data_IF_166282592502
#
_entry.id   IF_166282592502
#
_cell.length_a   1.000
_cell.length_b   1.000
_cell.length_c   1.000
_cell.angle_alpha   90.00
_cell.angle_beta   90.00
_cell.angle_gamma   90.00
#
_symmetry.space_group_name_H-M   'P 1'
#
loop_
_entity.id
_entity.type
_entity.pdbx_description
1 polymer ?
#
# COMPACT_ATOMS: atom_id res chain seq x y z
N UNK A 1 43.70 -25.22 56.44
CA UNK A 1 43.65 -23.51 55.83
C UNK A 1 43.82 -23.13 54.21
N UNK A 2 42.52 -23.69 53.48
CA UNK A 2 42.93 -23.59 52.28
C UNK A 2 42.41 -21.91 51.86
N UNK A 3 42.43 -22.01 50.44
CA UNK A 3 42.53 -20.64 49.80
C UNK A 3 40.78 -19.91 49.71
N UNK A 4 40.47 -18.88 49.13
CA UNK A 4 39.76 -18.19 49.46
C UNK A 4 38.88 -18.84 47.33
N UNK A 5 37.43 -19.22 47.37
CA UNK A 5 36.92 -19.66 46.29
C UNK A 5 36.29 -18.20 45.78
N UNK A 6 36.57 -17.62 44.37
CA UNK A 6 35.06 -16.67 44.05
C UNK A 6 34.52 -17.52 42.98
N UNK A 7 33.48 -17.88 43.08
CA UNK A 7 32.50 -18.20 42.66
C UNK A 7 31.05 -17.11 42.16
N UNK A 8 31.33 -15.96 41.56
CA UNK A 8 30.29 -15.30 41.25
C UNK A 8 29.28 -15.59 40.23
N UNK A 9 27.98 -16.32 40.52
CA UNK A 9 27.11 -16.65 39.62
C UNK A 9 26.56 -15.24 38.74
N UNK A 10 26.04 -15.72 37.72
CA UNK A 10 25.58 -15.06 36.80
C UNK A 10 25.50 -15.05 35.14
N UNK A 11 24.81 -16.28 34.83
CA UNK A 11 24.22 -16.78 33.65
C UNK A 11 23.89 -15.42 32.93
N UNK A 12 24.07 -14.65 32.31
CA UNK A 12 23.47 -13.87 31.18
C UNK A 12 22.55 -14.72 30.42
N UNK A 13 21.29 -13.99 30.33
CA UNK A 13 20.11 -15.10 29.94
C UNK A 13 20.18 -13.85 28.91
N UNK A 14 20.93 -14.33 27.59
CA UNK A 14 20.40 -13.74 26.42
C UNK A 14 19.81 -14.12 25.47
N UNK A 15 18.90 -15.43 26.29
CA UNK A 15 18.03 -15.74 24.88
C UNK A 15 16.40 -15.22 24.56
N UNK A 16 16.49 -14.74 23.64
CA UNK A 16 15.68 -14.51 22.48
C UNK A 16 14.58 -13.36 22.43
N UNK A 17 15.55 -12.34 21.96
CA UNK A 17 14.98 -11.33 21.21
C UNK A 17 14.74 -11.27 19.42
N UNK A 18 14.29 -12.45 18.61
CA UNK A 18 13.91 -12.32 17.24
C UNK A 18 13.34 -11.04 17.05
N UNK A 19 15.29 -10.06 16.15
CA UNK A 19 14.86 -9.06 15.64
C UNK A 19 14.31 -9.25 14.31
N UNK A 20 13.35 -8.72 14.08
CA UNK A 20 12.33 -8.83 12.82
C UNK A 20 13.07 -7.98 12.18
N UNK A 21 13.06 -8.72 11.04
CA UNK A 21 14.24 -8.14 9.78
C UNK A 21 13.11 -6.70 9.26
N UNK A 22 13.80 -5.97 9.00
CA UNK A 22 12.98 -4.51 8.45
C UNK A 22 13.93 -3.81 7.51
N UNK A 23 13.13 -3.76 6.54
CA UNK A 23 13.88 -3.14 4.98
C UNK A 23 15.28 -2.33 5.41
N UNK A 24 15.77 -1.77 4.33
CA UNK A 24 17.11 -1.07 5.36
C UNK A 24 17.00 0.44 5.27
N UNK A 25 17.12 0.85 6.31
CA UNK A 25 16.94 2.55 6.71
C UNK A 25 15.36 2.27 7.01
N UNK A 26 14.76 1.70 8.01
CA UNK A 26 13.47 1.80 8.17
C UNK A 26 13.73 1.31 9.93
N UNK A 27 12.79 1.91 10.57
CA UNK A 27 12.56 1.95 11.94
C UNK A 27 11.31 1.36 12.43
N UNK A 28 11.40 0.40 13.11
CA UNK A 28 9.94 -0.41 14.29
C UNK A 28 9.18 0.51 14.53
N UNK A 29 7.69 1.18 13.73
CA UNK A 29 7.20 2.05 14.69
C UNK A 29 5.88 1.49 15.74
N UNK A 30 5.80 2.23 16.56
CA UNK A 30 5.02 1.93 17.77
C UNK A 30 3.85 2.18 17.66
N UNK A 31 2.64 1.88 17.53
CA UNK A 31 1.39 2.48 17.14
C UNK A 31 1.18 2.42 15.41
N UNK A 32 -0.03 3.46 15.53
CA UNK A 32 -0.29 3.86 13.96
C UNK A 32 -0.57 5.19 13.46
N UNK A 33 0.87 5.85 12.56
CA UNK A 33 1.15 7.46 12.64
C UNK A 33 0.04 7.81 11.57
N UNK A 34 -0.52 8.61 12.21
CA UNK A 34 -0.94 9.39 10.90
C UNK A 34 -0.61 10.37 9.89
N UNK A 35 -0.46 10.07 8.72
CA UNK A 35 0.49 10.58 7.78
C UNK A 35 -0.28 11.06 6.95
N UNK A 36 -0.98 12.11 6.32
CA UNK A 36 -1.28 12.22 4.85
C UNK A 36 -0.90 13.84 4.13
N UNK A 37 -1.05 14.12 2.99
CA UNK A 37 -0.77 15.19 1.95
C UNK A 37 -2.20 15.68 2.17
N UNK A 38 -2.23 16.86 2.50
CA UNK A 38 -3.46 17.83 2.35
C UNK A 38 -4.73 17.11 3.80
N UNK A 39 -5.96 18.21 3.72
CA UNK A 39 -6.94 17.92 4.63
C UNK A 39 -7.33 16.32 4.20
N UNK A 40 -8.21 15.96 5.40
CA UNK A 40 -8.89 14.59 5.84
C UNK A 40 -9.98 15.01 5.18
N UNK A 41 -10.70 14.32 3.71
CA UNK A 41 -11.26 13.95 3.19
C UNK A 41 -13.14 13.82 4.07
N UNK A 42 -14.02 14.62 3.97
CA UNK A 42 -15.14 14.11 4.89
C UNK A 42 -15.60 13.22 3.93
N UNK A 43 -16.31 11.92 4.20
CA UNK A 43 -16.74 11.07 3.76
C UNK A 43 -18.40 11.32 3.30
N UNK A 44 -18.76 11.03 2.51
CA UNK A 44 -20.13 11.28 1.88
C UNK A 44 -20.60 10.25 1.55
N UNK A 45 -21.20 8.75 1.93
CA UNK A 45 -21.16 7.75 0.87
C UNK A 45 -22.25 7.84 -0.42
N UNK A 46 -23.34 8.83 -0.14
CA UNK A 46 -23.73 9.28 -1.44
C UNK A 46 -23.32 10.06 -2.59
N UNK A 47 -22.38 10.53 -2.35
CA UNK A 47 -21.63 11.01 -3.31
C UNK A 47 -20.02 10.14 -3.48
N UNK A 48 -19.92 9.19 -3.41
CA UNK A 48 -19.03 8.35 -3.09
C UNK A 48 -19.15 7.07 -4.34
N UNK A 49 -18.32 6.61 -5.17
CA UNK A 49 -17.93 5.81 -5.99
C UNK A 49 -16.68 5.83 -6.81
N UNK A 50 -16.43 4.17 -6.75
CA UNK A 50 -14.93 3.76 -7.12
C UNK A 50 -15.51 3.73 -8.73
N UNK A 51 -14.54 3.90 -9.25
CA UNK A 51 -14.87 3.25 -10.48
C UNK A 51 -13.78 2.30 -11.39
N UNK A 52 -13.73 2.18 -12.36
CA UNK A 52 -12.44 1.17 -13.07
C UNK A 52 -12.46 1.93 -14.94
N UNK A 53 -11.72 2.56 -15.15
CA UNK A 53 -11.85 3.19 -16.67
C UNK A 53 -10.58 3.07 -17.09
N UNK A 54 -10.31 3.72 -18.37
CA UNK A 54 -8.98 3.23 -19.26
C UNK A 54 -9.47 2.39 -20.53
N UNK A 55 -8.19 1.37 -20.84
CA UNK A 55 -8.49 0.63 -21.70
C UNK A 55 -8.96 -0.79 -20.81
N UNK A 56 -10.24 -0.89 -20.46
CA UNK A 56 -10.93 -2.27 -20.42
C UNK A 56 -11.42 -2.75 -21.83
N UNK A 57 -11.21 -3.93 -20.77
CA UNK A 57 -11.46 -5.02 -21.90
C UNK A 57 -12.79 -5.14 -22.99
N UNK A 58 -14.06 -4.42 -22.34
CA UNK A 58 -14.97 -3.94 -23.23
C UNK A 58 -14.85 -2.85 -23.62
N UNK A 59 -14.07 -2.24 -23.49
CA UNK A 59 -14.06 -0.55 -23.70
C UNK A 59 -14.60 0.42 -22.97
N UNK A 60 -15.91 -0.41 -21.57
CA UNK A 60 -16.85 0.42 -21.15
C UNK A 60 -16.12 0.71 -19.39
N UNK A 61 -16.95 1.76 -18.51
CA UNK A 61 -16.65 2.39 -17.46
C UNK A 61 -17.49 1.42 -16.42
N UNK A 62 -16.52 1.10 -15.47
CA UNK A 62 -17.33 0.26 -14.24
C UNK A 62 -17.28 0.79 -13.35
N UNK A 63 -18.44 1.22 -12.55
CA UNK A 63 -18.83 2.08 -11.18
C UNK A 63 -19.18 1.21 -10.35
N UNK A 64 -19.23 1.51 -9.56
CA UNK A 64 -20.19 0.28 -7.94
C UNK A 64 -20.07 2.12 -6.64
N UNK A 65 -21.10 2.11 -6.07
CA UNK A 65 -21.96 3.25 -5.77
C UNK A 65 -21.39 2.24 -4.01
N UNK A 66 -21.14 3.38 -2.83
CA UNK A 66 -20.03 2.56 -1.45
C UNK A 66 -20.78 1.14 -1.17
N UNK A 67 -22.24 1.12 -1.12
CA UNK A 67 -23.05 0.25 -1.07
C UNK A 67 -22.41 -1.05 -1.70
N UNK A 68 -22.60 -0.96 -3.04
CA UNK A 68 -22.29 -2.15 -4.01
C UNK A 68 -20.40 -2.42 -4.06
N UNK A 69 -19.72 -1.52 -3.89
CA UNK A 69 -18.66 -2.13 -3.39
C UNK A 69 -18.51 -2.46 -2.07
N UNK A 70 -19.21 -2.52 -0.95
CA UNK A 70 -18.85 -2.96 0.46
C UNK A 70 -19.30 -4.59 0.34
N UNK A 71 -19.94 -5.02 -0.52
CA UNK A 71 -20.95 -5.91 -0.67
C UNK A 71 -19.93 -6.81 -1.45
N UNK A 72 -18.73 -6.47 -2.45
CA UNK A 72 -17.62 -7.40 -3.00
C UNK A 72 -17.29 -8.13 -2.22
N UNK A 73 -16.89 -9.85 -2.67
CA UNK A 73 -15.79 -10.55 -1.75
C UNK A 73 -14.61 -9.81 -1.00
N UNK A 74 -14.78 -10.00 0.15
CA UNK A 74 -14.46 -9.57 1.22
C UNK A 74 -13.37 -10.73 1.27
N UNK A 75 -11.80 -10.59 1.90
CA UNK A 75 -10.90 -10.99 2.36
C UNK A 75 -10.02 -10.12 3.63
N UNK A 76 -8.81 -10.80 4.20
CA UNK A 76 -8.09 -10.26 5.19
C UNK A 76 -6.86 -11.22 4.87
N UNK A 77 -5.87 -9.96 5.03
CA UNK A 77 -3.89 -10.46 4.61
C UNK A 77 -3.53 -9.70 5.79
N UNK A 78 -2.90 -10.60 6.68
CA UNK A 78 -1.64 -10.13 7.14
C UNK A 78 -0.56 -9.62 6.19
N UNK A 79 -0.15 -8.12 6.47
CA UNK A 79 1.21 -8.00 5.73
C UNK A 79 1.62 -6.44 6.39
N UNK A 80 2.80 -6.26 6.09
CA UNK A 80 3.59 -5.17 6.71
C UNK A 80 3.58 -3.94 5.99
N UNK A 81 3.11 -2.76 6.24
CA UNK A 81 3.69 -1.56 5.75
C UNK A 81 4.53 -0.72 5.84
N UNK A 82 5.35 -0.08 4.90
CA UNK A 82 6.47 0.36 5.15
C UNK A 82 6.85 2.15 4.45
N UNK A 83 6.67 2.58 4.81
CA UNK A 83 6.29 4.01 5.13
C UNK A 83 8.46 4.52 3.97
N UNK A 84 7.79 6.10 3.40
CA UNK A 84 9.05 6.12 2.88
C UNK A 84 9.82 7.34 4.01
N UNK A 85 9.02 7.77 4.40
CA UNK A 85 9.37 8.43 5.86
C UNK A 85 10.55 7.37 7.03
N UNK A 86 10.80 6.44 6.59
CA UNK A 86 11.63 5.64 7.50
C UNK A 86 10.59 5.01 8.63
N UNK A 87 9.58 4.43 8.59
CA UNK A 87 8.80 3.60 9.28
C UNK A 87 8.10 2.53 9.02
N UNK A 88 8.14 1.70 9.66
CA UNK A 88 7.65 0.25 9.16
C UNK A 88 6.38 -0.16 10.45
N UNK A 89 5.27 -0.61 10.01
CA UNK A 89 4.54 -1.35 10.96
C UNK A 89 4.36 -2.70 10.71
N UNK A 90 4.97 -3.75 11.78
CA UNK A 90 4.59 -4.90 11.05
C UNK A 90 3.28 -5.91 11.32
N UNK A 91 3.27 -6.61 10.67
CA UNK A 91 2.34 -8.24 10.88
C UNK A 91 0.68 -7.13 10.82
N UNK A 92 0.49 -6.17 10.59
CA UNK A 92 -0.53 -5.81 10.54
C UNK A 92 -1.87 -6.56 9.53
N UNK A 93 -3.17 -6.59 10.17
CA UNK A 93 -4.26 -7.49 9.55
C UNK A 93 -4.93 -6.44 8.52
N UNK A 94 -4.87 -6.46 7.17
CA UNK A 94 -5.80 -5.37 6.39
C UNK A 94 -7.35 -6.41 6.00
N UNK A 95 -8.38 -6.08 6.15
CA UNK A 95 -9.46 -5.86 5.41
C UNK A 95 -10.44 -5.55 4.80
N UNK A 96 -10.68 -6.02 3.32
CA UNK A 96 -11.40 -5.21 2.38
C UNK A 96 -11.25 -6.13 1.16
N UNK A 97 -11.51 -5.41 -0.04
CA UNK A 97 -12.01 -6.09 -1.61
C UNK A 97 -10.47 -6.55 -1.99
N UNK A 98 -9.96 -7.68 -2.54
CA UNK A 98 -9.20 -8.08 -3.08
C UNK A 98 -8.92 -7.01 -4.50
N UNK A 99 -7.86 -6.71 -5.30
CA UNK A 99 -7.56 -6.25 -6.08
C UNK A 99 -7.85 -7.17 -7.55
N UNK A 100 -7.46 -8.25 -7.48
CA UNK A 100 -8.10 -9.28 -7.89
C UNK A 100 -9.42 -9.20 -8.11
N UNK A 101 -10.32 -9.40 -7.42
CA UNK A 101 -11.83 -9.29 -7.75
C UNK A 101 -12.11 -7.90 -8.82
N UNK A 102 -11.78 -7.30 -8.51
CA UNK A 102 -11.18 -5.96 -9.40
C UNK A 102 -11.24 -6.03 -10.92
N UNK A 103 -9.66 -6.98 -11.13
CA UNK A 103 -9.72 -7.41 -11.99
C UNK A 103 -10.47 -8.29 -12.93
N UNK A 104 -11.29 -9.19 -12.20
CA UNK A 104 -12.21 -10.11 -12.64
C UNK A 104 -13.27 -9.70 -12.94
N UNK A 105 -14.05 -8.77 -11.91
CA UNK A 105 -15.42 -8.17 -12.86
C UNK A 105 -15.01 -6.72 -13.83
N UNK A 106 -14.21 -6.38 -13.72
CA UNK A 106 -13.50 -5.43 -14.91
C UNK A 106 -12.62 -5.16 -15.45
N UNK A 107 -11.81 -6.56 -16.29
CA UNK A 107 -10.72 -7.08 -17.01
C UNK A 107 -10.43 -5.80 -17.52
N UNK A 108 -8.89 -5.75 -17.44
CA UNK A 108 -7.97 -5.10 -18.29
C UNK A 108 -7.81 -5.30 -19.79
N UNK A 109 -7.88 -4.61 -21.08
CA UNK A 109 -7.87 -4.94 -22.40
C UNK A 109 -5.87 -5.94 -22.17
N UNK A 110 -5.46 -6.46 -23.63
CA UNK A 110 -4.45 -7.04 -23.35
C UNK A 110 -3.04 -6.49 -23.15
N UNK A 111 -2.87 -5.26 -23.63
CA UNK A 111 -1.97 -4.34 -24.13
C UNK A 111 -1.34 -3.28 -22.77
N UNK A 112 -2.97 -3.36 -21.43
CA UNK A 112 -2.41 -2.95 -20.33
C UNK A 112 -0.97 -2.82 -19.87
N UNK A 113 -0.29 -2.18 -19.28
CA UNK A 113 0.67 -2.69 -18.71
C UNK A 113 0.47 -1.78 -17.16
N UNK A 114 0.02 -0.90 -17.09
CA UNK A 114 0.20 -0.48 -15.76
C UNK A 114 -1.58 0.21 -15.63
N UNK A 115 -1.42 0.54 -13.87
CA UNK A 115 -2.43 1.01 -13.50
C UNK A 115 -2.28 2.49 -12.71
N UNK A 116 -3.17 3.23 -12.64
CA UNK A 116 -3.29 4.48 -12.34
C UNK A 116 -4.34 4.44 -11.01
N UNK A 117 -3.63 4.68 -9.79
CA UNK A 117 -4.85 4.72 -8.83
C UNK A 117 -5.46 6.24 -8.38
N UNK A 118 -6.75 6.86 -8.39
CA UNK A 118 -6.98 7.78 -8.44
C UNK A 118 -7.68 8.03 -6.88
N UNK A 119 -7.14 9.22 -6.06
CA UNK A 119 -7.98 9.32 -4.87
C UNK A 119 -8.51 10.81 -4.98
N UNK A 120 -8.86 11.17 -3.60
CA UNK A 120 -9.44 12.54 -2.74
C UNK A 120 -8.25 13.35 -3.35
N UNK A 121 -8.64 14.74 -3.49
CA UNK A 121 -7.82 15.79 -3.85
C UNK A 121 -6.97 15.64 -5.05
N UNK A 122 -6.83 15.07 -5.74
CA UNK A 122 -6.29 14.78 -7.37
C UNK A 122 -5.04 13.61 -6.81
N UNK A 123 -4.82 12.85 -5.70
CA UNK A 123 -3.46 12.13 -5.14
C UNK A 123 -3.67 11.08 -6.56
N UNK A 124 -2.93 10.50 -6.80
CA UNK A 124 -2.48 9.63 -8.09
C UNK A 124 -1.60 8.54 -7.68
N UNK A 125 -1.37 7.75 -7.68
CA UNK A 125 0.19 6.58 -7.45
C UNK A 125 -0.48 5.72 -9.05
N UNK A 126 0.77 5.56 -9.97
CA UNK A 126 1.12 4.63 -11.03
C UNK A 126 1.66 3.01 -9.88
N UNK A 127 0.88 1.65 -10.90
CA UNK A 127 1.76 0.66 -10.16
C UNK A 127 1.64 0.00 -11.78
N UNK A 128 2.91 -1.09 -11.99
CA UNK A 128 2.80 -2.08 -12.73
C UNK A 128 1.42 -2.81 -12.60
N UNK A 129 0.98 -3.30 -13.39
CA UNK A 129 0.02 -4.48 -13.48
C UNK A 129 0.29 -5.45 -12.61
N UNK A 130 0.90 -6.15 -13.04
CA UNK A 130 1.94 -7.28 -12.00
C UNK A 130 1.58 -6.82 -10.13
N UNK A 131 2.27 -5.55 -10.07
CA UNK A 131 2.04 -5.41 -8.98
C UNK A 131 0.82 -5.48 -8.02
N UNK A 132 -0.22 -4.55 -9.13
CA UNK A 132 -1.59 -4.31 -8.50
C UNK A 132 -2.48 -5.69 -8.41
N UNK A 133 -1.81 -6.50 -9.45
CA UNK A 133 -2.06 -8.21 -9.56
C UNK A 133 -1.62 -9.28 -8.39
N UNK A 134 -0.91 -8.43 -7.76
CA UNK A 134 -0.11 -9.61 -6.53
C UNK A 134 -1.13 -10.06 -5.65
N UNK A 135 -1.04 -11.18 -5.20
CA UNK A 135 -2.24 -11.72 -4.53
C UNK A 135 -2.51 -11.51 -3.22
N UNK A 136 -1.88 -10.50 -2.53
CA UNK A 136 -1.71 -10.04 -1.36
C UNK A 136 -2.33 -8.16 -1.36
N UNK A 137 -2.71 -7.47 -2.40
CA UNK A 137 -2.76 -6.84 -2.65
C UNK A 137 -4.36 -6.47 -2.97
N UNK A 138 -5.05 -5.60 -1.98
CA UNK A 138 -6.53 -4.83 -1.67
C UNK A 138 -6.90 -3.74 -1.66
N UNK A 139 -7.93 -3.28 -1.43
CA UNK A 139 -8.74 -2.09 -1.67
C UNK A 139 -9.40 -2.58 0.27
N UNK A 140 -8.25 -2.19 0.97
CA UNK A 140 -8.87 -1.97 2.67
C UNK A 140 -10.00 -1.47 3.23
N UNK A 141 -10.95 -1.39 3.50
CA UNK A 141 -11.87 -0.89 4.49
C UNK A 141 -11.54 -1.10 6.14
N UNK A 142 -10.53 -2.03 6.54
CA UNK A 142 -10.36 -2.63 7.70
C UNK A 142 -8.91 -2.63 8.38
N UNK A 143 -8.63 -2.22 9.71
CA UNK A 143 -7.36 -3.03 9.97
C UNK A 143 -7.50 -3.06 11.33
N UNK A 144 -7.06 -4.51 11.17
CA UNK A 144 -6.87 -5.42 12.77
C UNK A 144 -8.75 -5.65 13.26
N UNK A 145 -9.16 -6.34 12.12
CA UNK A 145 -10.85 -6.44 12.35
C UNK A 145 -11.97 -5.13 12.45
N UNK A 146 -11.57 -3.61 12.83
CA UNK A 146 -12.04 -2.87 12.58
C UNK A 146 -11.73 -2.00 11.67
N UNK A 147 -13.36 -0.75 10.92
CA UNK A 147 -13.16 0.12 10.15
C UNK A 147 -12.03 1.31 10.37
N UNK A 148 -11.63 1.31 8.98
CA UNK A 148 -10.60 2.58 9.10
C UNK A 148 -10.92 3.71 9.69
N UNK A 149 -10.12 4.78 10.18
CA UNK A 149 -10.73 5.81 10.49
C UNK A 149 -10.34 6.76 9.30
N UNK A 150 -10.86 8.10 9.53
CA UNK A 150 -11.20 8.63 8.26
C UNK A 150 -9.32 9.50 8.08
N UNK A 151 -8.86 9.46 9.28
CA UNK A 151 -7.02 10.36 8.70
C UNK A 151 -6.19 9.08 8.27
N UNK A 152 -7.09 7.51 8.54
CA UNK A 152 -6.04 6.31 8.05
C UNK A 152 -6.67 5.75 6.83
N UNK A 153 -7.55 6.17 5.94
CA UNK A 153 -7.98 6.19 4.84
C UNK A 153 -9.69 5.86 4.95
N UNK A 154 -10.47 5.86 5.19
CA UNK A 154 -11.52 5.61 5.30
C UNK A 154 -12.25 6.47 4.38
N UNK A 155 -13.49 5.83 3.46
CA UNK A 155 -13.69 4.93 3.25
C UNK A 155 -12.81 3.64 3.05
N UNK A 156 -12.30 3.65 1.81
CA UNK A 156 -11.16 2.85 1.67
C UNK A 156 -9.77 3.25 1.12
N UNK A 157 -8.97 2.42 1.35
CA UNK A 157 -7.08 2.83 1.08
C UNK A 157 -6.60 1.63 0.29
N UNK A 158 -5.85 1.57 -0.92
CA UNK A 158 -4.64 0.55 -1.23
C UNK A 158 -4.09 0.19 -0.66
N UNK A 159 -3.46 -1.41 -0.65
CA UNK A 159 -2.67 -1.69 0.32
C UNK A 159 -1.90 -2.57 -0.73
N UNK A 160 -0.66 -2.53 -0.85
CA UNK A 160 0.28 -3.39 -1.72
C UNK A 160 1.70 -3.52 -1.27
N UNK A 161 1.68 -4.59 -0.02
CA UNK A 161 2.51 -5.01 1.09
C UNK A 161 3.94 -5.27 0.35
N UNK A 162 4.66 -5.49 -0.79
CA UNK A 162 5.81 -4.86 -0.89
C UNK A 162 6.49 -3.90 -1.83
N UNK A 163 5.47 -2.73 -1.87
CA UNK A 163 6.10 -1.06 -2.00
C UNK A 163 5.64 -0.70 -0.99
N UNK A 164 6.51 0.64 -1.20
CA UNK A 164 6.40 1.69 -0.18
C UNK A 164 4.90 2.13 0.07
N UNK A 165 4.78 2.88 1.06
CA UNK A 165 3.32 3.07 1.25
C UNK A 165 2.49 4.48 0.66
N UNK A 166 3.21 5.24 -0.09
CA UNK A 166 2.99 5.91 -1.19
C UNK A 166 2.28 5.48 -2.32
N UNK A 167 2.18 4.06 -2.68
CA UNK A 167 1.93 3.54 -3.29
C UNK A 167 0.79 2.67 -3.29
N UNK A 168 0.09 2.94 -2.40
CA UNK A 168 -1.06 2.45 -1.27
C UNK A 168 -2.00 3.71 -1.28
N UNK A 169 -2.71 4.78 -2.03
CA UNK A 169 -3.54 5.90 -1.48
C UNK A 169 -4.42 5.67 -0.93
N UNK A 170 -4.79 6.72 -0.14
CA UNK A 170 -5.84 6.65 1.02
C UNK A 170 -6.88 7.69 0.48
N UNK A 171 -8.15 6.94 1.02
CA UNK A 171 -9.06 7.76 -0.19
C UNK A 171 -9.16 7.40 -2.11
N UNK A 172 -9.25 6.44 -1.86
CA UNK A 172 -9.40 5.70 -2.94
C UNK A 172 -10.66 6.00 -3.73
N UNK A 173 -10.69 6.49 -4.85
CA UNK A 173 -12.00 6.41 -5.97
C UNK A 173 -11.65 5.96 -6.87
N UNK A 174 -10.83 5.23 -7.49
CA UNK A 174 -11.03 4.05 -8.86
C UNK A 174 -9.39 3.98 -8.88
N UNK A 175 -9.58 3.00 -9.89
CA UNK A 175 -8.16 2.88 -11.00
C UNK A 175 -8.36 3.17 -12.36
N UNK A 176 -7.67 3.49 -13.33
CA UNK A 176 -7.45 3.90 -15.00
C UNK A 176 -6.61 2.74 -15.27
N UNK A 177 -6.71 1.83 -15.78
CA UNK A 177 -5.84 0.98 -16.89
C UNK A 177 -5.30 1.78 -17.96
N UNK A 178 -3.61 1.54 -17.81
CA UNK A 178 -3.00 2.51 -18.58
C UNK A 178 -2.15 1.00 -19.95
N UNK A 179 -2.21 1.88 -20.85
CA UNK A 179 -1.08 0.84 -22.38
C UNK A 179 0.08 1.12 -21.78
N UNK A 180 0.76 2.34 -21.58
CA UNK A 180 1.93 2.67 -21.16
C UNK A 180 1.68 3.50 -20.03
N UNK A 181 3.45 3.62 -19.21
CA UNK A 181 2.92 4.07 -17.51
C UNK A 181 3.12 5.85 -17.53
N UNK A 182 2.35 6.36 -16.77
CA UNK A 182 2.53 7.51 -16.23
C UNK A 182 2.65 7.95 -14.76
N UNK A 183 3.47 8.82 -14.53
CA UNK A 183 4.19 9.28 -13.35
C UNK A 183 2.69 9.98 -12.41
N UNK A 184 2.82 9.07 -11.29
CA UNK A 184 1.83 9.35 -10.14
C UNK A 184 2.00 10.94 -9.37
N UNK A 185 1.04 11.25 -8.11
CA UNK A 185 1.70 12.78 -7.47
C UNK A 185 2.53 12.37 -6.60
N UNK A 186 3.35 11.39 -6.08
CA UNK A 186 4.45 11.40 -6.02
C UNK A 186 5.60 11.45 -6.47
N UNK A 187 5.52 10.63 -8.08
CA UNK A 187 6.65 10.02 -8.80
C UNK A 187 7.00 11.18 -9.69
N UNK A 188 6.07 12.02 -9.61
CA UNK A 188 5.92 13.76 -10.32
C UNK A 188 7.24 14.42 -9.57
N UNK A 189 6.97 14.34 -8.55
CA UNK A 189 7.78 15.12 -7.26
C UNK A 189 8.69 14.45 -6.75
N UNK A 190 9.56 13.69 -7.58
CA UNK A 190 10.96 12.99 -7.36
C UNK A 190 10.75 11.74 -6.53
N UNK A 191 9.77 10.83 -5.97
CA UNK A 191 9.54 9.63 -5.69
C UNK A 191 9.66 8.66 -6.23
N UNK A 192 10.60 7.71 -6.29
CA UNK A 192 11.37 6.49 -7.02
C UNK A 192 9.57 6.10 -7.91
N UNK A 193 9.96 5.48 -9.21
CA UNK A 193 8.74 5.31 -10.09
C UNK A 193 8.06 3.76 -9.51
N UNK A 194 8.42 3.11 -8.99
CA UNK A 194 8.69 1.16 -8.25
C UNK A 194 8.20 1.26 -7.14
N UNK A 195 9.16 2.01 -6.51
CA UNK A 195 8.86 2.13 -4.75
C UNK A 195 9.28 0.66 -3.58
N UNK A 196 10.29 -0.11 -4.35
CA UNK A 196 10.10 -1.15 -3.12
C UNK A 196 11.30 -0.78 -1.91
N UNK A 197 10.94 -1.31 -1.34
CA UNK A 197 11.44 -0.83 0.24
C UNK A 197 12.44 -1.78 0.54
N UNK A 198 13.35 -2.87 0.08
CA UNK A 198 13.93 -3.56 0.41
C UNK A 198 15.47 -3.39 -0.23
N UNK A 199 14.94 -2.58 -1.76
CA UNK A 199 15.29 -2.14 -2.82
C UNK A 199 16.21 -0.91 -2.12
N UNK A 200 15.59 -0.18 -1.35
CA UNK A 200 15.83 1.79 -0.67
C UNK A 200 15.24 2.40 -2.10
N UNK A 201 14.21 2.00 -2.95
CA UNK A 201 13.92 2.80 -3.81
C UNK A 201 12.52 3.93 -3.70
N UNK A 202 13.58 4.66 -2.75
CA UNK A 202 12.44 5.91 -2.26
C UNK A 202 12.94 7.07 -3.01
N UNK A 203 13.23 7.59 -4.00
CA UNK A 203 13.69 8.71 -4.86
C UNK A 203 13.97 8.61 -6.42
N UNK A 204 13.25 9.79 -7.40
CA UNK A 204 13.77 8.99 -8.99
C UNK A 204 14.69 8.92 -9.31
N UNK A 205 15.82 9.89 -8.47
CA UNK A 205 17.17 9.35 -8.32
C UNK A 205 17.96 8.36 -8.43
N UNK A 206 17.06 7.62 -7.68
CA UNK A 206 17.86 5.80 -7.72
C UNK A 206 16.94 5.07 -9.24
N UNK A 207 15.86 5.29 -9.70
CA UNK A 207 15.90 4.99 -11.01
C UNK A 207 16.82 4.51 -12.11
N UNK A 208 16.64 3.31 -12.24
CA UNK A 208 17.12 3.13 -13.63
C UNK A 208 16.49 2.29 -14.64
N UNK A 209 16.97 2.50 -15.93
CA UNK A 209 16.34 2.39 -17.21
C UNK A 209 15.35 0.84 -17.01
N UNK A 210 14.24 1.59 -17.23
CA UNK A 210 12.80 0.93 -17.60
C UNK A 210 11.99 0.65 -16.22
N UNK A 211 12.30 1.76 -14.68
CA UNK A 211 12.14 1.52 -13.90
C UNK A 211 10.80 3.06 -14.06
N UNK A 212 10.60 3.64 -14.51
CA UNK A 212 9.49 4.54 -15.17
C UNK A 212 9.64 4.86 -16.37
N UNK A 213 8.87 6.15 -16.58
CA UNK A 213 8.97 6.87 -18.11
C UNK A 213 10.25 8.04 -17.73
N UNK A 214 10.59 8.30 -19.34
CA UNK A 214 11.78 9.36 -19.25
C UNK A 214 11.31 10.63 -18.14
N UNK A 215 12.15 11.49 -17.43
CA UNK A 215 12.10 12.21 -16.43
C UNK A 215 12.02 13.66 -17.72
#
# INVERSE_FOLDING_TARGET
>A
MGQPVEDGSGEDGSQGASRFELPPGQRLQRGWPVTHYGPVPKFRPERWEFRVFGATTDDEKHGWTHDEFTALPYTTVVADLHCVTKFSMLGAEWGGVPAATILRLAPPAPDVTHVMVWAEYGFSSNLRLSDFAAGRTLFATHKDGELLTAEHGFPLRLIVPHLYAWKGPKWVRGIEYMTADRRGFWEERGYHNIGDPWKEQRYSYQEEPGDGPEL
#
